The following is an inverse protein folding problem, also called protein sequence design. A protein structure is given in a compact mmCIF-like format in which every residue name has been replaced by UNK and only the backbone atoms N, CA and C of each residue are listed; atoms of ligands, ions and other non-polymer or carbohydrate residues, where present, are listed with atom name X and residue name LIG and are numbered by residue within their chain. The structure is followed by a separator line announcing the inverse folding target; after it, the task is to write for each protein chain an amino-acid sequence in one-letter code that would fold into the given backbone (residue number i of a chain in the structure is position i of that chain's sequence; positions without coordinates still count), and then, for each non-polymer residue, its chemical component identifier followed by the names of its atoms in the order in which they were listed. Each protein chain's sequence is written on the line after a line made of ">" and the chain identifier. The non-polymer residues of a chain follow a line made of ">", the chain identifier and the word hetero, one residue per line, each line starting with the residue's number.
data_IF_769096845415
#
_entry.id   IF_769096845415
#
_cell.length_a   1.000
_cell.length_b   1.000
_cell.length_c   1.000
_cell.angle_alpha   90.00
_cell.angle_beta   90.00
_cell.angle_gamma   90.00
#
_symmetry.space_group_name_H-M   'P 1'
#
loop_
_entity.id
_entity.type
_entity.pdbx_description
1 polymer ?
#
# COMPACT_ATOMS: atom_id res chain seq x y z
N UNK A 1 10.16 2.47 -27.60
CA UNK A 1 9.48 3.36 -26.61
C UNK A 1 8.60 2.80 -26.27
N UNK A 2 8.22 2.33 -25.11
CA UNK A 2 6.93 1.38 -24.54
C UNK A 2 6.67 2.40 -23.47
N UNK A 3 5.98 3.28 -23.80
CA UNK A 3 5.14 4.33 -23.03
C UNK A 3 3.43 3.77 -22.64
N UNK A 4 3.05 2.57 -22.35
CA UNK A 4 1.84 2.71 -20.85
C UNK A 4 1.56 3.29 -20.21
N UNK A 5 1.60 4.15 -19.88
CA UNK A 5 1.04 5.14 -18.61
C UNK A 5 -0.25 5.55 -18.61
N UNK A 6 -1.26 5.01 -19.33
CA UNK A 6 -2.90 5.49 -19.59
C UNK A 6 -3.70 5.15 -19.29
N UNK A 7 -3.82 4.27 -17.71
CA UNK A 7 -4.95 4.28 -17.14
C UNK A 7 -5.26 4.91 -15.97
N UNK A 8 -3.99 5.26 -15.14
CA UNK A 8 -4.53 6.21 -13.57
C UNK A 8 -4.33 7.18 -13.46
N UNK A 9 -4.24 8.25 -15.00
CA UNK A 9 -4.46 9.69 -15.27
C UNK A 9 -5.74 9.60 -15.26
N UNK A 10 -6.78 9.08 -16.38
CA UNK A 10 -8.07 8.95 -16.69
C UNK A 10 -8.92 8.93 -15.46
N UNK A 11 -8.98 8.28 -14.28
CA UNK A 11 -9.54 8.41 -12.88
C UNK A 11 -9.83 9.44 -12.24
N UNK A 12 -8.48 10.34 -12.40
CA UNK A 12 -8.61 11.61 -11.63
C UNK A 12 -9.19 13.08 -12.16
N UNK A 13 -9.45 12.93 -12.86
CA UNK A 13 -9.57 14.49 -14.26
C UNK A 13 -10.16 15.67 -13.47
N UNK A 14 -11.17 15.17 -12.29
CA UNK A 14 -12.16 16.14 -11.89
C UNK A 14 -11.97 15.80 -9.93
N UNK A 15 -10.73 15.67 -9.33
CA UNK A 15 -10.81 15.69 -8.05
C UNK A 15 -10.97 17.38 -7.88
N UNK A 16 -11.94 17.38 -6.93
CA UNK A 16 -11.81 18.68 -6.03
C UNK A 16 -11.26 18.26 -4.55
N UNK A 17 -9.92 19.18 -4.77
CA UNK A 17 -9.12 19.36 -3.40
C UNK A 17 -9.76 20.48 -2.93
N UNK A 18 -9.60 20.12 -1.45
CA UNK A 18 -9.99 21.24 0.08
C UNK A 18 -9.00 21.22 0.87
N UNK A 19 -8.33 22.48 1.01
CA UNK A 19 -7.94 22.34 2.24
C UNK A 19 -8.49 22.93 3.55
N UNK A 20 -8.48 22.47 4.43
CA UNK A 20 -9.38 22.52 5.82
C UNK A 20 -8.11 22.64 6.59
N UNK A 21 -8.90 23.63 7.71
CA UNK A 21 -8.39 23.99 9.62
C UNK A 21 -8.56 22.54 9.86
N UNK A 22 -7.14 22.56 10.57
CA UNK A 22 -6.86 20.83 10.98
C UNK A 22 -8.37 20.82 12.44
N UNK A 23 -8.58 21.90 12.95
CA UNK A 23 -9.67 21.21 13.67
C UNK A 23 -11.08 21.35 13.08
N UNK A 24 -11.47 21.62 11.65
CA UNK A 24 -12.40 21.11 11.12
C UNK A 24 -12.32 19.76 10.21
N UNK A 25 -11.03 19.27 9.99
CA UNK A 25 -10.15 18.22 9.19
C UNK A 25 -11.28 16.88 10.52
N UNK A 26 -10.65 16.97 12.07
CA UNK A 26 -10.82 16.20 13.11
C UNK A 26 -12.39 16.42 13.14
N UNK A 27 -13.32 17.37 12.89
CA UNK A 27 -14.45 17.28 13.38
C UNK A 27 -15.17 16.88 11.87
N UNK A 28 -14.93 16.61 10.95
CA UNK A 28 -15.50 15.94 9.53
C UNK A 28 -15.21 14.30 10.06
N UNK A 29 -13.62 13.97 10.03
CA UNK A 29 -13.34 12.84 10.15
C UNK A 29 -14.37 12.38 11.85
N UNK A 30 -14.37 12.71 12.70
CA UNK A 30 -15.10 12.20 13.79
C UNK A 30 -16.65 11.96 13.02
N UNK A 31 -17.22 12.91 12.78
CA UNK A 31 -18.36 12.58 12.08
C UNK A 31 -18.91 11.52 10.95
N UNK A 32 -18.00 11.61 9.69
CA UNK A 32 -17.85 10.34 9.10
C UNK A 32 -17.67 8.66 9.50
N UNK A 33 -16.59 8.92 10.68
CA UNK A 33 -16.52 7.90 11.63
C UNK A 33 -17.77 7.32 12.15
N UNK A 34 -18.18 8.13 12.82
CA UNK A 34 -20.09 8.13 13.36
C UNK A 34 -21.18 7.42 12.37
N UNK A 35 -20.59 7.54 11.21
CA UNK A 35 -21.54 7.30 9.96
C UNK A 35 -20.98 6.10 9.83
N UNK A 36 -19.68 5.61 10.16
CA UNK A 36 -19.46 4.19 9.27
C UNK A 36 -18.81 4.45 7.87
N UNK A 37 -18.39 5.52 8.05
CA UNK A 37 -17.70 5.96 6.38
C UNK A 37 -16.32 6.92 6.87
N UNK A 38 -15.40 6.66 5.22
CA UNK A 38 -14.49 7.22 5.29
C UNK A 38 -14.86 8.81 4.73
N UNK A 39 -14.44 10.07 5.28
CA UNK A 39 -14.26 11.64 5.24
C UNK A 39 -14.70 12.09 4.00
N UNK A 40 -14.22 11.21 2.92
CA UNK A 40 -14.44 11.44 1.45
C UNK A 40 -15.49 10.63 1.37
N UNK A 41 -16.09 9.69 1.38
CA UNK A 41 -16.99 9.27 1.38
C UNK A 41 -18.61 9.99 1.57
N UNK A 42 -18.37 10.61 3.10
CA UNK A 42 -18.90 11.39 3.66
C UNK A 42 -19.29 12.57 3.32
N UNK A 43 -18.48 13.19 2.62
CA UNK A 43 -18.43 14.50 1.72
C UNK A 43 -18.63 14.36 0.70
N UNK A 44 -19.16 12.94 0.42
CA UNK A 44 -19.65 12.90 -1.18
C UNK A 44 -20.89 12.95 -1.37
N UNK A 45 -21.69 11.64 0.15
CA UNK A 45 -23.07 11.81 0.53
C UNK A 45 -23.65 12.95 0.89
N UNK A 46 -22.68 13.61 1.05
CA UNK A 46 -23.16 15.46 1.70
C UNK A 46 -23.50 15.80 0.38
N UNK A 47 -22.54 16.09 -0.42
CA UNK A 47 -22.67 16.79 -1.64
C UNK A 47 -23.87 16.15 -2.27
N UNK A 48 -23.94 15.21 -2.38
CA UNK A 48 -25.04 14.27 -3.17
C UNK A 48 -26.72 15.08 -2.26
N UNK A 49 -26.61 15.25 -1.37
CA UNK A 49 -27.88 15.47 -0.42
C UNK A 49 -28.57 16.47 -0.59
N UNK A 50 -27.27 17.77 -0.75
CA UNK A 50 -27.52 19.26 -0.78
C UNK A 50 -27.64 19.61 -2.38
N UNK A 51 -27.37 18.77 -3.41
CA UNK A 51 -27.30 18.96 -4.72
C UNK A 51 -28.41 18.33 -4.99
N UNK A 52 -29.14 17.43 -4.51
CA UNK A 52 -30.48 16.68 -5.08
C UNK A 52 -29.93 15.84 -6.28
N UNK A 53 -28.48 15.16 -6.34
CA UNK A 53 -28.22 14.32 -7.82
C UNK A 53 -28.31 12.89 -7.12
N UNK A 54 -28.38 12.22 -8.01
CA UNK A 54 -28.55 10.68 -7.94
C UNK A 54 -27.73 9.91 -6.98
N UNK A 55 -27.78 9.20 -6.00
CA UNK A 55 -27.30 8.83 -5.32
C UNK A 55 -25.66 7.99 -6.11
N UNK A 56 -26.34 7.14 -7.76
CA UNK A 56 -25.46 6.20 -8.39
C UNK A 56 -24.42 7.21 -8.70
N UNK A 57 -24.05 8.94 -8.32
CA UNK A 57 -22.88 9.39 -8.18
C UNK A 57 -21.55 9.32 -6.78
N UNK A 58 -22.15 8.91 -5.91
CA UNK A 58 -21.98 8.65 -4.69
C UNK A 58 -21.38 6.79 -4.87
N UNK A 59 -21.88 5.70 -4.81
CA UNK A 59 -21.85 4.83 -4.98
C UNK A 59 -20.64 3.81 -5.62
N UNK A 60 -19.56 3.57 -4.09
CA UNK A 60 -18.55 2.96 -4.24
C UNK A 60 -18.27 2.36 -5.32
N UNK A 61 -17.26 2.22 -6.11
CA UNK A 61 -17.09 1.24 -6.95
C UNK A 61 -16.62 -0.22 -6.25
N UNK A 62 -17.31 -0.71 -7.13
CA UNK A 62 -17.19 -2.16 -6.33
C UNK A 62 -15.45 -2.67 -6.17
N UNK A 63 -15.28 -2.88 -5.16
CA UNK A 63 -13.57 -3.36 -4.80
C UNK A 63 -14.05 -4.90 -5.38
N UNK A 64 -12.71 -5.12 -6.17
CA UNK A 64 -12.32 -6.74 -6.63
C UNK A 64 -11.95 -7.12 -5.18
N UNK A 65 -12.56 -7.99 -4.72
CA UNK A 65 -12.16 -8.73 -3.54
C UNK A 65 -11.02 -10.01 -3.88
N UNK A 66 -10.13 -9.52 -2.99
CA UNK A 66 -8.76 -10.66 -3.06
C UNK A 66 -9.22 -11.50 -2.53
N UNK A 67 -8.64 -12.73 -3.52
CA UNK A 67 -9.06 -13.97 -2.61
C UNK A 67 -8.15 -14.45 -1.44
N UNK A 68 -8.84 -15.25 -1.00
CA UNK A 68 -7.74 -15.65 0.79
C UNK A 68 -6.52 -16.47 0.04
N UNK A 69 -6.65 -17.27 -0.86
CA UNK A 69 -5.51 -18.01 -1.69
C UNK A 69 -4.26 -17.02 -1.63
N UNK A 70 -3.98 -15.72 -2.38
CA UNK A 70 -3.04 -15.08 -2.95
C UNK A 70 -2.36 -13.87 -1.68
N UNK A 71 -3.68 -13.74 -0.76
CA UNK A 71 -3.15 -13.06 0.53
C UNK A 71 -1.96 -14.18 1.17
N UNK A 72 -2.33 -15.61 1.20
CA UNK A 72 -1.33 -16.51 1.65
C UNK A 72 -0.21 -16.64 1.14
N UNK A 73 -0.47 -16.78 -0.50
CA UNK A 73 0.70 -16.59 -1.03
C UNK A 73 2.01 -15.83 -1.02
N UNK A 74 1.15 -14.54 -1.18
CA UNK A 74 2.11 -13.17 -0.89
C UNK A 74 2.52 -13.43 0.52
N UNK A 75 1.92 -13.78 1.16
CA UNK A 75 2.70 -13.98 2.95
C UNK A 75 3.77 -15.01 2.94
N UNK A 76 3.64 -16.38 2.23
CA UNK A 76 4.32 -17.19 1.96
C UNK A 76 5.81 -16.90 1.43
N UNK A 77 5.86 -16.42 0.26
CA UNK A 77 6.82 -15.60 -0.35
C UNK A 77 7.50 -14.36 0.29
N UNK A 78 6.76 -13.55 1.10
CA UNK A 78 7.51 -12.88 2.06
C UNK A 78 8.25 -13.25 3.38
N UNK A 79 7.91 -14.09 4.02
CA UNK A 79 8.45 -15.02 5.04
C UNK A 79 9.52 -15.50 4.26
N UNK A 80 9.56 -16.07 3.28
CA UNK A 80 10.86 -16.52 2.13
C UNK A 80 11.95 -15.93 2.22
N UNK A 81 11.35 -14.74 1.78
CA UNK A 81 12.29 -13.66 1.51
C UNK A 81 13.14 -12.70 2.55
N UNK A 82 12.76 -13.21 3.48
CA UNK A 82 12.68 -12.65 5.62
C UNK A 82 13.79 -13.46 6.20
N UNK A 83 13.48 -15.02 5.44
CA UNK A 83 14.75 -15.96 5.75
C UNK A 83 15.76 -16.05 4.92
N UNK A 84 15.71 -15.39 3.44
CA UNK A 84 16.95 -15.29 2.47
C UNK A 84 17.58 -14.58 3.57
N UNK A 85 17.28 -13.67 3.70
CA UNK A 85 18.16 -11.82 3.87
C UNK A 85 18.86 -12.16 5.46
N UNK A 86 18.52 -13.14 6.32
CA UNK A 86 18.95 -13.56 7.26
C UNK A 86 19.68 -14.59 7.64
N UNK A 87 19.53 -15.50 6.29
CA UNK A 87 20.72 -16.25 6.13
C UNK A 87 22.30 -15.69 5.56
N UNK A 88 21.72 -14.67 4.69
CA UNK A 88 22.70 -14.05 3.90
C UNK A 88 23.33 -12.72 4.76
N UNK A 89 23.13 -12.50 5.99
CA UNK A 89 23.11 -11.79 6.66
C UNK A 89 24.20 -12.41 7.96
N UNK A 90 24.30 -13.84 7.91
CA UNK A 90 24.81 -14.68 9.04
C UNK A 90 26.07 -15.10 7.79
N UNK A 91 25.56 -15.75 6.88
CA UNK A 91 26.83 -15.69 5.71
C UNK A 91 27.99 -14.65 5.35
N UNK A 92 27.18 -13.17 5.56
CA UNK A 92 28.42 -12.21 5.75
C UNK A 92 29.37 -11.82 6.92
N UNK A 93 28.66 -12.30 8.19
CA UNK A 93 29.44 -12.46 9.15
C UNK A 93 30.75 -13.58 9.70
N UNK A 94 30.09 -14.74 9.14
CA UNK A 94 31.34 -16.51 8.91
C UNK A 94 32.51 -15.91 7.64
N UNK A 95 32.07 -14.91 6.30
CA UNK A 95 33.31 -13.94 5.91
C UNK A 95 33.55 -13.31 6.30
N UNK A 96 33.34 -11.65 7.05
CA UNK A 96 34.35 -11.32 7.98
C UNK A 96 34.97 -11.87 9.09
N UNK A 97 34.35 -12.86 9.39
CA UNK A 97 35.15 -13.43 10.54
C UNK A 97 36.60 -14.23 9.96
N UNK A 98 36.00 -14.69 8.70
CA UNK A 98 37.21 -15.76 7.93
C UNK A 98 38.16 -14.47 7.18
N UNK A 99 38.19 -13.67 7.33
CA UNK A 99 38.87 -12.41 7.00
C UNK A 99 39.13 -12.73 5.22
N UNK A 100 37.96 -12.80 4.40
CA UNK A 100 37.99 -13.12 3.36
C UNK A 100 36.69 -11.44 2.33
N UNK A 101 37.51 -10.42 2.75
CA UNK A 101 37.31 -9.14 2.35
C UNK A 101 36.92 -8.62 0.90
N UNK A 102 37.42 -9.75 -0.29
CA UNK A 102 36.76 -9.55 -1.32
C UNK A 102 35.34 -10.22 -1.52
N UNK A 103 34.93 -11.38 -0.79
CA UNK A 103 33.79 -11.71 -0.66
C UNK A 103 32.74 -11.12 -0.23
N UNK A 104 33.36 -9.97 1.35
CA UNK A 104 32.15 -9.32 2.07
C UNK A 104 31.37 -8.47 1.19
N UNK A 105 33.15 -7.53 0.75
CA UNK A 105 32.49 -6.78 -0.11
C UNK A 105 31.23 -7.18 -1.35
N UNK A 106 31.37 -8.34 -2.18
CA UNK A 106 30.14 -8.47 -2.90
C UNK A 106 28.60 -8.98 -2.08
N UNK A 107 29.09 -10.03 -0.81
CA UNK A 107 27.65 -9.86 -0.41
C UNK A 107 27.10 -8.46 0.06
N UNK A 108 27.75 -7.84 1.30
CA UNK A 108 27.19 -6.59 1.30
C UNK A 108 26.35 -5.65 0.09
N UNK A 109 26.86 -5.70 -1.32
CA UNK A 109 26.11 -5.67 -2.46
C UNK A 109 24.74 -6.35 -2.50
N UNK A 110 24.76 -8.00 -2.21
CA UNK A 110 23.77 -8.37 -2.42
C UNK A 110 22.44 -8.14 -1.18
N UNK A 111 23.39 -7.80 -0.18
CA UNK A 111 22.28 -7.29 1.19
C UNK A 111 21.96 -5.79 0.52
N UNK A 112 22.18 -5.38 0.24
CA UNK A 112 21.77 -3.78 -0.09
C UNK A 112 20.91 -3.62 -1.31
N UNK A 113 21.04 -4.98 -2.36
CA UNK A 113 19.80 -5.03 -3.45
C UNK A 113 18.87 -5.90 -2.56
N UNK A 114 18.91 -6.93 -1.64
CA UNK A 114 17.87 -7.04 -0.97
C UNK A 114 17.06 -6.18 -0.24
N UNK A 115 17.66 -5.46 0.78
CA UNK A 115 16.96 -4.19 1.39
C UNK A 115 16.39 -3.21 0.89
N UNK A 116 16.88 -2.66 -0.57
CA UNK A 116 16.03 -1.79 -1.34
C UNK A 116 14.78 -2.78 -2.33
N UNK A 117 14.70 -4.23 -2.15
CA UNK A 117 13.23 -4.87 -2.61
C UNK A 117 12.22 -4.90 -1.43
N UNK A 118 12.67 -4.95 -0.02
CA UNK A 118 12.37 -5.62 1.21
C UNK A 118 11.13 -4.59 1.46
N UNK A 119 10.76 -3.05 1.19
CA UNK A 119 9.89 -2.32 1.20
C UNK A 119 8.77 -2.78 0.44
N UNK A 120 8.99 -3.00 -0.81
CA UNK A 120 8.23 -2.86 -1.57
C UNK A 120 7.41 -3.84 -1.96
N UNK A 121 8.06 -5.15 -1.30
CA UNK A 121 7.40 -6.51 -0.64
C UNK A 121 6.46 -6.40 0.53
N UNK A 122 6.55 -5.73 1.38
CA UNK A 122 5.94 -5.47 3.07
C UNK A 122 4.76 -4.15 2.47
N UNK A 123 5.27 -3.37 1.43
CA UNK A 123 3.63 -2.48 1.23
C UNK A 123 2.65 -3.30 0.18
N UNK A 124 3.48 -4.37 -0.73
CA UNK A 124 2.52 -5.12 -1.70
C UNK A 124 2.04 -5.71 -0.64
N UNK A 125 2.18 -6.62 0.68
CA UNK A 125 1.28 -6.97 1.55
C UNK A 125 0.43 -6.54 2.23
N UNK A 126 0.81 -5.09 2.68
CA UNK A 126 0.00 -4.49 3.57
C UNK A 126 -1.17 -3.74 2.55
N UNK A 127 -1.00 -3.78 0.90
CA UNK A 127 -2.09 -3.08 0.42
C UNK A 127 -3.11 -4.39 0.23
N UNK A 128 -2.49 -5.20 0.00
CA UNK A 128 -3.56 -6.98 -0.33
C UNK A 128 -4.29 -7.39 1.24
N UNK A 129 -3.43 -6.66 2.01
CA UNK A 129 -3.81 -7.16 3.66
C UNK A 129 -5.21 -5.89 3.70
N UNK A 130 -4.76 -4.88 3.77
CA UNK A 130 -5.82 -3.86 3.83
C UNK A 130 -7.24 -3.52 2.48
N UNK A 131 -7.05 -4.78 1.44
CA UNK A 131 -7.72 -4.58 0.46
C UNK A 131 -8.92 -5.75 1.11
N UNK A 132 -8.35 -6.44 1.69
CA UNK A 132 -9.30 -7.72 2.59
C UNK A 132 -10.01 -7.27 3.68
N UNK A 133 -9.73 -6.46 4.34
CA UNK A 133 -10.14 -5.59 5.50
C UNK A 133 -11.01 -4.76 5.37
N UNK A 134 -11.11 -4.15 4.36
CA UNK A 134 -12.25 -3.00 3.81
C UNK A 134 -13.14 -3.61 2.78
N UNK A 135 -13.47 -5.24 2.75
CA UNK A 135 -15.07 -6.10 2.32
C UNK A 135 -15.80 -6.91 4.04
#
# INVERSE_FOLDING_TARGET
>A
MPGQRGSENRQKSEQVLVRMAPELARRVNAVAEAAGLSSASWIRDLAVKELGVDRKFVAPTPRVAVPPRDLLEISRLTASVARLNGAVVQLQISIREAGTMDLHAEGERVLADLRSIQPGLVDATLMVKNAVRSN
#
